data_IF_402731608376
#
_entry.id   IF_402731608376
#
_cell.length_a   1.000
_cell.length_b   1.000
_cell.length_c   1.000
_cell.angle_alpha   90.00
_cell.angle_beta   90.00
_cell.angle_gamma   90.00
#
_symmetry.space_group_name_H-M   'P 1'
#
loop_
_entity.id
_entity.type
_entity.pdbx_description
1 polymer ?
#
# COMPACT_ATOMS: atom_id res chain seq x y z
N UNK A 1 -23.13 24.33 15.55
CA UNK A 1 -22.37 23.70 14.02
C UNK A 1 -23.16 22.53 14.04
N UNK A 2 -23.98 22.10 12.98
CA UNK A 2 -24.55 21.33 13.03
C UNK A 2 -24.57 19.78 12.77
N UNK A 3 -22.98 19.39 12.34
CA UNK A 3 -22.62 18.33 11.87
C UNK A 3 -20.98 17.95 12.30
N UNK A 4 -20.36 18.42 13.83
CA UNK A 4 -19.11 17.69 14.29
C UNK A 4 -17.92 18.28 13.50
N UNK A 5 -18.12 18.82 12.25
CA UNK A 5 -16.96 18.59 11.70
C UNK A 5 -15.41 19.02 11.67
N UNK A 6 -15.51 19.44 12.93
CA UNK A 6 -14.15 20.68 13.83
C UNK A 6 -13.69 19.25 14.73
N UNK A 7 -14.64 17.96 14.64
CA UNK A 7 -13.97 17.10 15.60
C UNK A 7 -13.36 15.60 14.30
N UNK A 8 -12.09 15.90 14.84
CA UNK A 8 -11.18 15.16 13.62
C UNK A 8 -11.21 13.42 14.63
N UNK A 9 -11.44 12.80 13.67
CA UNK A 9 -11.37 11.45 14.15
C UNK A 9 -10.14 10.93 14.55
N UNK A 10 -9.67 9.88 15.50
CA UNK A 10 -8.49 9.18 15.67
C UNK A 10 -7.94 8.13 14.37
N UNK A 11 -6.83 8.72 14.02
CA UNK A 11 -5.93 7.78 13.09
C UNK A 11 -5.37 6.55 13.85
N UNK A 12 -6.05 5.60 13.30
CA UNK A 12 -5.49 4.18 13.82
C UNK A 12 -5.17 3.80 12.24
N UNK A 13 -3.95 3.33 12.65
CA UNK A 13 -2.88 2.50 11.65
C UNK A 13 -3.81 0.72 12.52
N UNK A 14 -4.21 0.17 11.07
CA UNK A 14 -4.59 -1.19 11.34
C UNK A 14 -3.22 -1.78 11.17
N UNK A 15 -2.97 -3.01 12.27
CA UNK A 15 -1.98 -3.59 11.77
C UNK A 15 -2.57 -5.14 10.45
N UNK A 16 -1.92 -5.51 9.43
CA UNK A 16 -2.41 -6.04 8.39
C UNK A 16 -1.62 -6.98 9.10
N UNK A 17 -1.25 -7.75 9.49
CA UNK A 17 -0.13 -9.03 9.96
C UNK A 17 0.29 -9.61 9.03
N UNK A 18 1.23 -8.57 8.24
CA UNK A 18 2.30 -9.08 7.01
C UNK A 18 3.53 -9.18 7.51
N UNK A 19 3.39 -10.66 7.62
CA UNK A 19 5.21 -11.15 7.77
C UNK A 19 6.25 -11.36 6.64
N UNK A 20 5.71 -11.69 5.35
CA UNK A 20 6.83 -11.49 4.52
C UNK A 20 6.46 -10.55 3.25
N UNK A 21 7.38 -9.85 2.37
CA UNK A 21 7.58 -8.71 1.54
C UNK A 21 7.55 -9.13 0.52
N UNK A 22 6.92 -9.56 -0.58
CA UNK A 22 7.59 -10.39 -2.08
C UNK A 22 7.47 -8.98 -3.07
N UNK A 23 8.23 -8.92 -3.86
CA UNK A 23 8.40 -7.94 -5.15
C UNK A 23 7.39 -8.32 -6.51
N UNK A 24 7.12 -7.25 -6.87
CA UNK A 24 5.85 -7.38 -7.83
C UNK A 24 6.22 -6.22 -9.02
N UNK A 25 6.04 -6.65 -10.14
CA UNK A 25 5.62 -5.43 -10.98
C UNK A 25 3.65 -5.11 -11.08
N UNK A 26 3.28 -3.40 -10.69
CA UNK A 26 2.05 -3.18 -10.54
C UNK A 26 1.41 -3.68 -11.89
N UNK A 27 0.11 -4.26 -12.23
CA UNK A 27 -0.34 -5.23 -12.92
C UNK A 27 -1.25 -4.02 -14.41
N UNK A 28 -1.48 -2.92 -13.74
CA UNK A 28 -2.11 -1.79 -13.91
C UNK A 28 -1.48 -1.25 -15.98
N UNK A 29 -1.32 -0.15 -15.58
CA UNK A 29 -1.72 1.40 -16.78
C UNK A 29 0.32 0.77 -17.39
N UNK A 30 0.80 -0.17 -17.22
CA UNK A 30 2.13 -0.64 -18.28
C UNK A 30 2.67 0.56 -17.82
N UNK A 31 2.87 1.25 -17.11
CA UNK A 31 3.86 2.02 -16.51
C UNK A 31 5.40 1.42 -15.66
N UNK A 32 4.60 0.09 -15.22
CA UNK A 32 6.10 -0.55 -14.77
C UNK A 32 6.60 -0.31 -13.23
N UNK A 33 5.75 -0.08 -12.57
CA UNK A 33 5.81 0.45 -11.15
C UNK A 33 6.19 -0.28 -10.45
N UNK A 34 7.45 -0.46 -9.53
CA UNK A 34 8.42 -1.75 -9.10
C UNK A 34 6.96 -1.70 -7.79
N UNK A 35 6.70 -2.95 -7.21
CA UNK A 35 5.96 -2.59 -5.71
C UNK A 35 6.48 -4.16 -5.14
N UNK A 36 6.07 -3.96 -3.85
CA UNK A 36 5.98 -5.02 -3.01
C UNK A 36 4.88 -5.67 -2.38
N UNK A 37 4.53 -6.71 -2.49
CA UNK A 37 2.87 -7.12 -1.73
C UNK A 37 3.46 -7.83 -0.67
N UNK A 38 2.77 -7.56 0.78
CA UNK A 38 2.99 -8.60 1.76
C UNK A 38 1.90 -9.22 1.96
N UNK A 39 2.48 -10.16 2.66
CA UNK A 39 2.00 -11.54 2.73
C UNK A 39 1.46 -12.23 3.90
N UNK A 40 0.75 -12.19 4.68
CA UNK A 40 0.22 -13.01 6.04
C UNK A 40 1.27 -14.15 5.98
N UNK A 41 0.31 -14.74 7.46
CA UNK A 41 1.06 -16.64 7.56
C UNK A 41 0.52 -17.34 6.98
N UNK A 42 -0.70 -17.50 5.89
CA UNK A 42 -1.57 -18.43 5.31
C UNK A 42 -0.65 -18.09 3.65
N UNK A 43 -0.21 -16.69 3.72
CA UNK A 43 0.35 -16.43 1.90
C UNK A 43 -0.31 -15.58 1.38
N UNK A 44 -1.32 -14.77 2.22
CA UNK A 44 -2.81 -14.32 1.68
C UNK A 44 -1.72 -12.83 1.40
N UNK A 45 -2.19 -12.05 0.37
CA UNK A 45 -1.89 -10.87 0.01
C UNK A 45 -2.95 -9.94 0.90
N UNK A 46 -2.29 -8.94 1.47
CA UNK A 46 -3.37 -8.43 2.74
C UNK A 46 -2.47 -6.91 2.95
N UNK A 47 -1.62 -6.39 2.41
CA UNK A 47 -0.90 -5.25 1.69
C UNK A 47 -0.19 -4.77 0.44
N UNK A 48 -0.09 -4.17 -0.23
CA UNK A 48 0.95 -3.41 -1.30
C UNK A 48 1.74 -1.90 -0.69
N UNK A 49 3.05 -2.21 -1.04
CA UNK A 49 3.76 -0.15 -1.31
C UNK A 49 4.83 -0.12 -2.68
N UNK A 50 5.00 0.66 -3.00
CA UNK A 50 5.77 1.22 -4.01
C UNK A 50 6.97 0.93 -3.44
N UNK A 51 8.38 0.43 -4.45
CA UNK A 51 9.71 -0.24 -3.72
C UNK A 51 10.25 1.24 -4.15
N UNK A 52 11.09 1.46 -2.81
CA UNK A 52 11.74 3.12 -2.21
C UNK A 52 12.18 3.53 -3.30
N UNK A 53 13.57 2.46 -4.20
CA UNK A 53 14.88 3.26 -5.03
C UNK A 53 14.42 2.56 -6.38
N UNK A 54 13.05 1.92 -6.63
CA UNK A 54 12.95 1.74 -8.28
C UNK A 54 12.59 3.16 -8.98
N UNK A 55 13.44 3.05 -10.06
CA UNK A 55 14.15 4.12 -10.83
C UNK A 55 12.30 4.86 -11.21
N UNK A 56 11.41 3.79 -11.63
CA UNK A 56 9.97 4.23 -12.35
C UNK A 56 9.48 5.06 -11.46
N UNK A 57 8.83 4.60 -10.04
CA UNK A 57 8.13 5.22 -9.42
C UNK A 57 8.79 5.75 -7.93
N UNK A 58 9.82 5.28 -7.57
CA UNK A 58 11.08 6.18 -6.17
C UNK A 58 9.49 6.10 -5.02
N UNK A 59 9.19 4.38 -5.03
CA UNK A 59 8.28 4.36 -3.66
C UNK A 59 7.03 4.79 -3.99
N UNK A 60 6.54 5.56 -4.69
CA UNK A 60 5.01 6.22 -5.03
C UNK A 60 3.69 5.12 -5.86
N UNK A 61 2.95 5.19 -5.30
CA UNK A 61 1.71 4.93 -6.08
C UNK A 61 0.57 5.31 -6.06
N UNK A 62 -0.42 5.33 -7.39
CA UNK A 62 -1.76 5.72 -7.65
C UNK A 62 -2.62 4.94 -7.00
N UNK A 63 -4.11 5.61 -6.65
CA UNK A 63 -4.46 4.78 -6.05
C UNK A 63 -5.17 2.91 -6.48
N UNK A 64 -4.16 2.55 -8.01
CA UNK A 64 -5.34 1.30 -8.34
C UNK A 64 -3.34 0.53 -8.06
N UNK A 65 -2.58 0.72 -7.72
CA UNK A 65 -1.06 -0.03 -7.47
C UNK A 65 -0.78 -0.07 -5.67
#
# INVERSE_FOLDING_TARGET
>A
MLFGRKNKNPIKIADKGVVEWKYATCGYCSTGCSIEVGLDEEGEPVASRGVADADVNRGKLCVKG
#
